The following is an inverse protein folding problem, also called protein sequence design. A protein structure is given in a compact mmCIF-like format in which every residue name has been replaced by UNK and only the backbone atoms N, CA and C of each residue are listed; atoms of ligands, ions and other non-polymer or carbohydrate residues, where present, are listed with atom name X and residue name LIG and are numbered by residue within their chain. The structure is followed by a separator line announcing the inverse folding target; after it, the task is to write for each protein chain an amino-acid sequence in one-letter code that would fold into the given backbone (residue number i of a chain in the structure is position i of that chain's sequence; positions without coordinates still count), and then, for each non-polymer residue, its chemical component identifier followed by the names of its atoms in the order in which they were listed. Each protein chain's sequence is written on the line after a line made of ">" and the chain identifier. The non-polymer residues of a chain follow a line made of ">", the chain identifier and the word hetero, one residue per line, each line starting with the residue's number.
data_IF_615583701371
#
_entry.id   IF_615583701371
#
_cell.length_a   1.000
_cell.length_b   1.000
_cell.length_c   1.000
_cell.angle_alpha   90.00
_cell.angle_beta   90.00
_cell.angle_gamma   90.00
#
_symmetry.space_group_name_H-M   'P 1'
#
loop_
_entity.id
_entity.type
_entity.pdbx_description
1 polymer ?
#
# COMPACT_ATOMS: atom_id res chain seq x y z
N UNK A 1 41.87 25.20 19.22
CA UNK A 1 40.35 26.74 19.39
C UNK A 1 39.00 25.84 19.21
N UNK A 2 38.51 25.34 19.83
CA UNK A 2 36.96 24.34 19.34
C UNK A 2 35.73 26.28 19.59
N UNK A 3 35.11 26.49 18.36
CA UNK A 3 34.48 27.44 17.67
C UNK A 3 32.96 27.17 17.57
N UNK A 4 32.34 26.01 18.68
CA UNK A 4 30.69 26.13 18.75
C UNK A 4 30.75 25.46 19.63
N UNK A 5 29.59 25.93 20.48
CA UNK A 5 28.80 25.48 22.06
C UNK A 5 27.45 24.20 21.43
N UNK A 6 28.42 23.45 21.22
CA UNK A 6 27.67 22.29 21.22
C UNK A 6 28.48 21.41 22.20
N UNK A 7 27.37 21.73 23.70
CA UNK A 7 27.65 20.88 24.61
C UNK A 7 27.05 19.31 24.24
N UNK A 8 27.28 18.29 24.47
CA UNK A 8 26.93 17.17 24.31
C UNK A 8 25.29 16.64 24.69
N UNK A 9 24.42 17.40 23.60
CA UNK A 9 23.30 17.16 23.53
C UNK A 9 23.27 15.56 22.76
N UNK A 10 23.69 14.37 23.02
CA UNK A 10 23.73 13.12 23.00
C UNK A 10 23.44 12.66 24.20
N UNK A 11 22.07 12.93 24.59
CA UNK A 11 21.59 12.45 26.25
C UNK A 11 20.87 10.95 25.15
N UNK A 12 21.28 9.66 26.65
CA UNK A 12 20.98 8.60 26.14
C UNK A 12 19.67 8.31 26.26
N UNK A 13 18.89 9.23 26.48
CA UNK A 13 16.78 9.68 26.89
C UNK A 13 16.53 9.88 25.10
N UNK A 14 17.41 10.22 24.25
CA UNK A 14 16.93 10.57 22.65
C UNK A 14 17.10 8.94 21.77
N UNK A 15 18.67 8.69 22.63
CA UNK A 15 18.57 7.10 21.71
C UNK A 15 18.12 5.92 22.20
N UNK A 16 17.28 6.15 23.64
CA UNK A 16 16.33 5.70 23.93
C UNK A 16 14.84 5.67 23.29
N UNK A 17 14.52 6.85 22.98
CA UNK A 17 13.02 7.82 22.20
C UNK A 17 13.32 6.43 20.79
N UNK A 18 14.70 7.08 20.16
CA UNK A 18 14.64 6.66 19.02
C UNK A 18 14.44 5.45 18.67
N UNK A 19 15.39 4.03 19.54
CA UNK A 19 15.02 2.73 19.87
C UNK A 19 13.59 2.30 20.08
N UNK A 20 13.03 3.03 21.22
CA UNK A 20 10.92 2.77 21.10
C UNK A 20 10.95 3.25 19.37
N UNK A 21 11.18 4.31 18.96
CA UNK A 21 10.40 4.66 17.79
C UNK A 21 10.83 3.57 16.55
N UNK A 22 11.95 3.48 16.57
CA UNK A 22 12.59 2.04 15.44
C UNK A 22 11.73 0.94 15.54
N UNK A 23 11.38 0.52 16.72
CA UNK A 23 10.98 -0.78 17.07
C UNK A 23 9.65 -0.84 16.89
N UNK A 24 9.31 0.32 16.91
CA UNK A 24 7.42 0.51 17.02
C UNK A 24 7.18 0.48 15.51
N UNK A 25 7.82 1.10 14.29
CA UNK A 25 7.39 1.16 13.29
C UNK A 25 7.67 0.03 12.49
N UNK A 26 8.60 -0.46 13.00
CA UNK A 26 8.81 -2.02 12.33
C UNK A 26 7.93 -3.26 12.38
N UNK A 27 7.72 -3.02 13.66
CA UNK A 27 6.23 -3.85 13.87
C UNK A 27 4.92 -3.41 13.51
N UNK A 28 5.14 -2.21 13.36
CA UNK A 28 3.66 -1.46 12.64
C UNK A 28 3.65 -1.85 11.32
N UNK A 29 4.56 -1.82 10.50
CA UNK A 29 4.58 -2.44 9.40
C UNK A 29 4.29 -3.38 8.76
N UNK A 30 5.03 -4.55 9.73
CA UNK A 30 4.86 -5.96 9.99
C UNK A 30 3.33 -6.46 9.91
N UNK A 31 2.75 -6.17 11.08
CA UNK A 31 1.28 -5.51 11.23
C UNK A 31 0.06 -5.33 10.06
N UNK A 32 0.56 -4.68 9.71
CA UNK A 32 0.02 -3.83 8.40
C UNK A 32 0.18 -4.78 7.22
N UNK A 33 1.43 -5.47 6.53
CA UNK A 33 1.60 -6.37 5.51
C UNK A 33 0.71 -7.20 6.34
N UNK A 34 0.20 -8.03 7.05
CA UNK A 34 -0.48 -9.16 7.68
C UNK A 34 -1.95 -8.71 7.27
N UNK A 35 -2.34 -7.63 7.85
CA UNK A 35 -3.68 -7.24 7.60
C UNK A 35 -4.29 -6.93 5.73
N UNK A 36 -3.46 -5.86 5.39
CA UNK A 36 -3.34 -5.88 4.37
C UNK A 36 -3.32 -6.82 3.26
N UNK A 37 -2.23 -8.18 3.33
CA UNK A 37 -2.62 -9.32 2.95
C UNK A 37 -4.28 -9.78 3.18
N UNK A 38 -4.38 -10.00 4.31
CA UNK A 38 -5.76 -10.37 4.19
C UNK A 38 -7.15 -10.14 3.87
N UNK A 39 -7.18 -8.35 3.98
CA UNK A 39 -7.62 -7.63 3.06
C UNK A 39 -7.54 -8.36 1.45
N UNK A 40 -6.63 -7.91 0.91
CA UNK A 40 -6.20 -8.91 -0.48
C UNK A 40 -6.66 -10.22 -0.82
N UNK A 41 -6.47 -10.71 0.40
CA UNK A 41 -7.42 -12.04 -0.03
C UNK A 41 -9.21 -12.30 0.34
N UNK A 42 -9.59 -11.37 0.84
CA UNK A 42 -11.27 -10.89 1.25
C UNK A 42 -11.28 -10.00 -0.15
N UNK A 43 -10.78 -9.27 -0.93
CA UNK A 43 -11.39 -9.17 -2.02
C UNK A 43 -10.90 -9.46 -3.22
N UNK A 44 -10.02 -10.81 -3.51
CA UNK A 44 -9.78 -11.95 -4.39
C UNK A 44 -11.36 -12.82 -4.23
N UNK A 45 -11.52 -13.09 -2.42
CA UNK A 45 -12.75 -13.50 -2.53
C UNK A 45 -13.77 -13.04 -3.48
N UNK A 46 -13.73 -11.58 -3.06
CA UNK A 46 -15.31 -11.00 -3.55
C UNK A 46 -15.21 -10.51 -5.40
N UNK A 47 -14.11 -10.83 -5.76
CA UNK A 47 -13.96 -10.44 -7.64
C UNK A 47 -14.48 -12.13 -7.87
N UNK A 48 -14.16 -13.14 -7.61
CA UNK A 48 -14.19 -14.54 -7.84
C UNK A 48 -15.94 -14.54 -8.06
N UNK A 49 -16.64 -14.81 -6.14
CA UNK A 49 -17.70 -14.89 -6.08
C UNK A 49 -18.70 -13.52 -6.36
N UNK A 50 -18.56 -12.47 -7.09
CA UNK A 50 -19.11 -11.38 -6.87
C UNK A 50 -20.61 -11.42 -7.97
N UNK A 51 -21.76 -11.12 -7.44
CA UNK A 51 -23.00 -11.70 -8.13
C UNK A 51 -22.87 -11.16 -9.89
N UNK A 52 -22.61 -9.44 -9.51
CA UNK A 52 -23.22 -8.80 -10.92
C UNK A 52 -21.74 -8.35 -11.29
N UNK A 53 -21.83 -8.02 -12.18
CA UNK A 53 -20.59 -7.49 -12.99
C UNK A 53 -19.87 -5.87 -12.34
N UNK A 54 -20.66 -4.96 -12.00
CA UNK A 54 -20.16 -3.87 -11.81
C UNK A 54 -19.43 -4.38 -9.99
N UNK A 55 -19.67 -5.52 -9.47
CA UNK A 55 -19.34 -5.62 -8.04
C UNK A 55 -18.03 -6.47 -8.09
N UNK A 56 -17.93 -6.91 -9.26
CA UNK A 56 -16.61 -7.77 -9.43
C UNK A 56 -15.61 -6.42 -9.94
N UNK A 57 -15.84 -5.59 -10.97
CA UNK A 57 -14.83 -4.50 -11.15
C UNK A 57 -14.68 -3.62 -9.67
N UNK A 58 -15.48 -3.24 -8.78
CA UNK A 58 -15.08 -2.89 -8.09
C UNK A 58 -14.08 -3.65 -6.89
N UNK A 59 -14.43 -4.66 -7.14
CA UNK A 59 -13.26 -5.83 -6.04
C UNK A 59 -12.13 -5.83 -7.06
N UNK A 60 -12.34 -5.72 -8.37
CA UNK A 60 -10.84 -5.90 -8.65
C UNK A 60 -9.63 -4.58 -8.56
N UNK A 61 -10.66 -3.05 -8.42
CA UNK A 61 -10.25 -2.11 -8.02
C UNK A 61 -9.22 -1.94 -6.79
N UNK A 62 -10.45 -2.43 -5.92
CA UNK A 62 -10.03 -2.81 -3.93
C UNK A 62 -8.84 -3.63 -4.86
N UNK A 63 -8.93 -4.69 -5.18
CA UNK A 63 -7.46 -5.62 -5.09
C UNK A 63 -6.55 -4.55 -5.51
N UNK A 64 -6.66 -3.94 -6.60
CA UNK A 64 -5.29 -3.17 -7.39
C UNK A 64 -4.24 -1.60 -5.91
N UNK A 65 -5.78 -1.73 -5.12
CA UNK A 65 -5.15 -0.74 -4.23
C UNK A 65 -4.49 -1.76 -3.17
N UNK A 66 -5.19 -2.69 -2.66
CA UNK A 66 -4.52 -3.27 -1.80
C UNK A 66 -3.02 -3.85 -2.27
N UNK A 67 -2.78 -4.36 -3.61
CA UNK A 67 -1.51 -5.07 -3.76
C UNK A 67 -0.34 -3.55 -3.74
N UNK A 68 -0.95 -2.50 -4.46
CA UNK A 68 -0.28 -0.90 -4.35
C UNK A 68 0.18 -1.00 -2.80
N UNK A 69 -0.17 -1.02 -2.13
CA UNK A 69 -0.48 -1.10 -0.59
C UNK A 69 0.64 -2.22 0.25
N UNK A 70 0.17 -3.11 -0.47
CA UNK A 70 1.52 -4.24 -0.03
C UNK A 70 2.92 -4.10 -0.52
N UNK A 71 2.93 -3.55 -1.66
CA UNK A 71 4.24 -3.36 -2.42
C UNK A 71 5.12 -2.33 -1.99
N UNK A 72 3.96 -0.69 -1.55
CA UNK A 72 4.65 0.05 -0.23
C UNK A 72 5.38 -0.72 0.56
N UNK A 73 4.47 -1.21 1.33
CA UNK A 73 4.64 -1.47 2.95
C UNK A 73 6.17 -2.87 2.76
N UNK A 74 6.58 -3.55 1.60
CA UNK A 74 7.38 -4.48 1.38
C UNK A 74 8.66 -3.77 1.10
N UNK A 75 8.54 -2.40 0.41
CA UNK A 75 9.40 -1.51 0.22
C UNK A 75 10.13 -0.70 1.27
N UNK A 76 8.70 -0.62 2.30
CA UNK A 76 9.47 -0.24 3.52
C UNK A 76 10.45 -0.40 4.07
N UNK A 77 9.97 -2.23 3.95
CA UNK A 77 10.68 -3.16 4.91
C UNK A 77 12.18 -3.68 4.23
N UNK A 78 12.02 -3.73 2.76
CA UNK A 78 13.43 -4.30 2.26
C UNK A 78 14.42 -2.47 2.10
N UNK A 79 13.72 -1.34 2.55
CA UNK A 79 14.35 -0.95 2.65
C UNK A 79 15.03 -0.13 1.01
N UNK A 80 14.30 -0.33 -0.08
CA UNK A 80 14.23 0.04 -1.24
C UNK A 80 13.32 0.78 -2.00
N UNK A 81 13.97 1.54 -2.55
CA UNK A 81 13.03 2.98 -3.24
C UNK A 81 12.25 1.99 -4.55
N UNK A 82 13.10 1.36 -4.94
CA UNK A 82 12.07 0.30 -6.35
C UNK A 82 11.10 -0.19 -6.20
N UNK A 83 10.63 -0.81 -4.92
CA UNK A 83 9.42 -0.65 -5.10
C UNK A 83 8.57 0.04 -5.05
N UNK A 84 8.26 1.53 -3.94
CA UNK A 84 7.85 2.69 -4.67
C UNK A 84 7.80 3.05 -6.05
N UNK A 85 8.65 2.71 -7.22
CA UNK A 85 8.62 3.09 -8.18
C UNK A 85 7.46 2.22 -9.25
N UNK A 86 7.34 1.07 -8.80
CA UNK A 86 6.74 -0.13 -9.44
C UNK A 86 5.13 0.18 -8.80
N UNK A 87 5.14 0.36 -7.70
CA UNK A 87 3.97 0.42 -7.15
C UNK A 87 3.48 1.95 -7.71
N UNK A 88 4.08 3.13 -7.97
CA UNK A 88 3.39 3.96 -8.53
C UNK A 88 2.67 3.46 -10.58
N UNK A 89 3.44 3.18 -10.89
CA UNK A 89 3.64 2.24 -12.30
C UNK A 89 2.21 1.30 -12.14
N UNK A 90 2.26 0.60 -11.30
CA UNK A 90 0.84 -0.34 -10.64
C UNK A 90 -0.58 0.82 -10.54
N UNK A 91 -0.37 1.61 -9.73
CA UNK A 91 -1.41 2.24 -9.20
C UNK A 91 -2.00 2.85 -10.72
N UNK A 92 -1.08 3.43 -11.65
CA UNK A 92 -1.32 4.56 -12.80
C UNK A 92 -2.19 3.43 -14.00
N UNK A 93 -1.41 2.27 -14.09
CA UNK A 93 -1.49 1.11 -14.87
C UNK A 93 -3.32 0.54 -14.08
N UNK A 94 -3.39 0.14 -12.92
CA UNK A 94 -4.44 -0.21 -12.39
C UNK A 94 -5.47 0.45 -12.68
N UNK A 95 -5.70 1.64 -12.34
CA UNK A 95 -7.07 2.93 -12.12
C UNK A 95 -7.57 3.08 -13.74
N UNK A 96 -6.58 3.40 -14.82
CA UNK A 96 -6.83 2.74 -16.04
C UNK A 96 -7.57 1.70 -16.67
N UNK A 97 -7.15 0.49 -15.76
CA UNK A 97 -7.69 -0.83 -16.17
C UNK A 97 -8.95 -0.52 -15.88
N UNK A 98 -9.63 -0.02 -14.79
CA UNK A 98 -11.23 0.14 -14.14
C UNK A 98 -11.66 1.24 -14.58
N UNK A 99 -11.49 1.71 -15.08
CA UNK A 99 -12.12 3.19 -16.00
C UNK A 99 -12.11 2.40 -16.89
N UNK A 100 -11.72 1.65 -17.72
CA UNK A 100 -11.98 1.35 -19.76
C UNK A 100 -13.04 0.36 -19.27
N UNK A 101 -12.63 -0.45 -18.64
CA UNK A 101 -13.85 -1.93 -17.81
C UNK A 101 -14.91 -1.36 -17.78
N UNK A 102 -14.56 -0.21 -16.85
CA UNK A 102 -16.51 0.53 -15.93
C UNK A 102 -17.16 1.16 -17.61
N UNK A 103 -16.68 1.91 -18.62
CA UNK A 103 -16.82 2.44 -19.56
C UNK A 103 -17.57 1.77 -20.47
N UNK A 104 -16.76 -0.48 -20.41
CA UNK A 104 -17.21 -1.00 -21.70
C UNK A 104 -18.84 -1.56 -20.77
N UNK A 105 -18.90 -1.48 -19.69
CA UNK A 105 -19.81 -2.47 -19.10
C UNK A 105 -21.33 -1.48 -19.10
N UNK A 106 -20.88 -0.44 -19.06
CA UNK A 106 -22.05 1.12 -19.54
C UNK A 106 -22.09 1.10 -20.60
N UNK A 107 -21.26 0.71 -22.04
CA UNK A 107 -21.75 1.18 -23.19
C UNK A 107 -22.48 -0.39 -23.68
N UNK A 108 -22.31 -1.35 -23.19
CA UNK A 108 -23.11 -2.97 -23.08
C UNK A 108 -24.68 -2.94 -22.44
N UNK A 109 -24.71 -2.49 -21.72
CA UNK A 109 -25.53 -2.31 -20.88
C UNK A 109 -26.98 -1.26 -21.77
N UNK A 110 -26.41 -0.32 -22.77
CA UNK A 110 -27.17 0.87 -23.78
C UNK A 110 -27.25 0.17 -24.56
N UNK A 111 -26.97 -1.33 -25.33
CA UNK A 111 -26.98 -1.71 -26.87
C UNK A 111 -27.81 -2.77 -26.80
N UNK A 112 -28.74 -3.12 -25.57
CA UNK A 112 -29.55 -3.87 -25.42
C UNK A 112 -30.81 -3.05 -25.23
#
# INVERSE_FOLDING_TARGET
>A
MPADGDLPVTTPELDGIQLFGHGLVDIAIGVSMYVVGAAMLMALWRLLRGPTVPDRILALDTLNVTAIAELMLLGMYIKSAVYFEAALVIAMLGFVSTVVLSKYVIRRDIVE
#
